data_IF_411307908143
#
_entry.id   IF_411307908143
#
_cell.length_a   1.000
_cell.length_b   1.000
_cell.length_c   1.000
_cell.angle_alpha   90.00
_cell.angle_beta   90.00
_cell.angle_gamma   90.00
#
_symmetry.space_group_name_H-M   'P 1'
#
loop_
_entity.id
_entity.type
_entity.pdbx_description
1 polymer ?
#
# COMPACT_ATOMS: atom_id res chain seq x y z
N UNK A 1 30.05 39.28 -38.31
CA UNK A 1 30.61 38.41 -37.11
C UNK A 1 29.24 37.68 -36.67
N UNK A 2 29.19 36.38 -36.78
CA UNK A 2 28.17 35.53 -36.30
C UNK A 2 28.76 34.46 -35.47
N UNK A 3 28.15 35.03 -34.15
CA UNK A 3 28.18 34.16 -33.52
C UNK A 3 27.28 32.64 -33.14
N UNK A 4 28.39 31.82 -33.54
CA UNK A 4 27.58 30.12 -32.88
C UNK A 4 27.91 30.19 -31.78
N UNK A 5 27.02 29.07 -30.97
CA UNK A 5 26.67 28.92 -30.28
C UNK A 5 26.91 27.43 -30.29
N UNK A 6 27.07 27.08 -29.19
CA UNK A 6 27.71 25.44 -29.32
C UNK A 6 26.20 24.84 -28.87
N UNK A 7 25.38 23.66 -29.67
CA UNK A 7 25.09 23.26 -29.38
C UNK A 7 24.72 21.97 -27.64
N UNK A 8 23.72 22.52 -26.59
CA UNK A 8 23.83 21.85 -25.24
C UNK A 8 24.16 20.06 -25.93
N UNK A 9 24.65 19.50 -26.03
CA UNK A 9 24.28 17.52 -25.96
C UNK A 9 23.28 17.91 -25.05
N UNK A 10 22.01 17.35 -24.82
CA UNK A 10 21.10 17.29 -23.93
C UNK A 10 21.14 15.85 -23.13
N UNK A 11 21.19 16.03 -22.28
CA UNK A 11 21.03 15.15 -20.80
C UNK A 11 20.38 13.91 -21.24
N UNK A 12 21.53 13.12 -21.66
CA UNK A 12 20.78 11.78 -21.54
C UNK A 12 20.69 11.15 -19.97
N UNK A 13 20.09 11.37 -19.37
CA UNK A 13 19.62 10.55 -18.29
C UNK A 13 19.91 9.76 -18.26
N UNK A 14 20.57 8.63 -17.62
CA UNK A 14 19.91 7.64 -17.42
C UNK A 14 19.48 7.35 -16.22
N UNK A 15 18.09 7.21 -16.40
CA UNK A 15 17.20 7.36 -15.57
C UNK A 15 16.88 6.12 -15.32
N UNK A 16 16.90 6.03 -13.22
CA UNK A 16 16.67 5.45 -12.42
C UNK A 16 15.63 3.96 -13.43
N UNK A 17 15.00 2.98 -13.51
CA UNK A 17 13.94 2.26 -13.50
C UNK A 17 13.75 1.72 -12.55
N UNK A 18 12.16 1.33 -12.74
CA UNK A 18 11.12 0.82 -11.43
C UNK A 18 10.22 -0.41 -12.12
N UNK A 19 9.87 -0.95 -11.67
CA UNK A 19 9.02 -2.23 -12.08
C UNK A 19 7.66 -1.79 -12.25
N UNK A 20 6.57 -1.60 -13.42
CA UNK A 20 4.72 -1.43 -13.34
C UNK A 20 4.52 -3.03 -13.76
N UNK A 21 4.27 -3.92 -13.07
CA UNK A 21 4.60 -5.37 -13.28
C UNK A 21 5.50 -5.51 -13.88
N UNK A 22 5.43 -6.44 -14.85
CA UNK A 22 6.43 -7.10 -15.42
C UNK A 22 7.02 -5.99 -16.55
N UNK A 23 6.78 -4.66 -16.55
CA UNK A 23 7.32 -3.83 -17.61
C UNK A 23 8.73 -3.05 -16.93
N UNK A 24 9.27 -2.45 -17.12
CA UNK A 24 10.22 -1.39 -16.73
C UNK A 24 9.82 -0.55 -17.12
N UNK A 25 9.76 0.70 -16.09
CA UNK A 25 9.12 1.91 -16.40
C UNK A 25 10.07 3.04 -15.97
N UNK A 26 10.62 4.31 -16.08
CA UNK A 26 10.89 5.34 -15.63
C UNK A 26 10.30 5.41 -13.73
N UNK A 27 11.41 5.76 -13.04
CA UNK A 27 11.11 6.23 -11.88
C UNK A 27 9.56 7.14 -11.65
N UNK A 28 10.00 7.63 -12.16
CA UNK A 28 9.13 9.45 -12.47
C UNK A 28 7.94 8.83 -13.00
N UNK A 29 7.72 8.02 -13.57
CA UNK A 29 6.26 7.42 -14.80
C UNK A 29 5.32 6.90 -13.74
N UNK A 30 6.30 6.15 -12.64
CA UNK A 30 5.20 4.54 -12.12
C UNK A 30 4.41 5.02 -11.27
N UNK A 31 3.89 6.38 -10.30
CA UNK A 31 3.04 6.95 -9.87
C UNK A 31 1.88 7.28 -10.51
N UNK A 32 2.40 8.13 -11.62
CA UNK A 32 1.63 8.52 -12.41
C UNK A 32 0.49 7.24 -12.87
N UNK A 33 0.89 6.04 -13.66
CA UNK A 33 0.53 5.08 -14.29
C UNK A 33 0.40 4.22 -13.27
N UNK A 34 0.10 4.31 -12.03
CA UNK A 34 -0.72 3.39 -10.66
C UNK A 34 -1.73 4.34 -10.64
N UNK A 35 -1.49 5.32 -10.37
CA UNK A 35 -2.67 6.18 -10.11
C UNK A 35 -3.48 6.30 -11.37
N UNK A 36 -3.06 6.41 -12.86
CA UNK A 36 -3.99 5.85 -14.20
C UNK A 36 -4.97 4.47 -13.84
N UNK A 37 -4.46 3.14 -13.18
CA UNK A 37 -5.06 2.20 -12.96
C UNK A 37 -5.93 2.34 -11.58
N UNK A 38 -5.64 3.03 -10.46
CA UNK A 38 -6.86 3.76 -9.25
C UNK A 38 -8.10 4.03 -10.13
N UNK A 39 -7.71 5.24 -10.74
CA UNK A 39 -8.44 5.88 -11.02
C UNK A 39 -9.93 5.63 -12.04
N UNK A 40 -8.93 4.25 -12.99
CA UNK A 40 -10.05 3.92 -13.90
C UNK A 40 -11.10 2.55 -12.73
N UNK A 41 -10.11 1.76 -12.07
CA UNK A 41 -10.81 0.77 -11.20
C UNK A 41 -11.81 1.59 -9.85
N UNK A 42 -11.72 2.45 -9.50
CA UNK A 42 -12.25 3.62 -8.17
C UNK A 42 -13.34 3.02 -8.05
N UNK A 43 -14.32 3.30 -9.07
CA UNK A 43 -15.83 3.16 -8.87
C UNK A 43 -15.94 1.80 -8.70
N UNK A 44 -15.16 0.71 -8.43
CA UNK A 44 -15.68 -0.52 -8.23
C UNK A 44 -14.57 -1.09 -7.69
N UNK A 45 -13.82 -0.57 -6.96
CA UNK A 45 -12.82 -1.35 -6.00
C UNK A 45 -13.11 -2.28 -5.16
N UNK A 46 -14.10 -2.02 -4.39
CA UNK A 46 -14.53 -2.86 -3.44
C UNK A 46 -15.14 -4.13 -4.25
N UNK A 47 -15.64 -4.00 -5.14
CA UNK A 47 -15.99 -5.06 -6.21
C UNK A 47 -14.76 -6.10 -6.43
N UNK A 48 -13.57 -5.12 -6.94
CA UNK A 48 -11.95 -5.79 -7.64
C UNK A 48 -11.53 -6.66 -6.22
N UNK A 49 -11.79 -6.09 -5.17
CA UNK A 49 -11.08 -6.48 -4.06
C UNK A 49 -11.95 -8.36 -3.39
N UNK A 50 -13.72 -7.74 -3.75
CA UNK A 50 -14.15 -9.01 -3.47
C UNK A 50 -13.72 -10.05 -4.68
N UNK A 51 -13.88 -9.85 -5.63
CA UNK A 51 -13.58 -11.12 -6.44
C UNK A 51 -11.82 -11.58 -6.49
N UNK A 52 -11.22 -10.52 -6.19
CA UNK A 52 -9.95 -11.24 -6.09
C UNK A 52 -9.55 -11.84 -4.66
N UNK A 53 -10.24 -11.92 -3.75
CA UNK A 53 -9.57 -12.31 -2.72
C UNK A 53 -11.09 -13.44 -2.18
N UNK A 54 -11.97 -13.80 -2.47
CA UNK A 54 -13.33 -13.90 -2.65
C UNK A 54 -13.86 -13.88 -1.11
N UNK A 55 -13.93 -12.15 -1.21
CA UNK A 55 -14.53 -11.69 -0.08
C UNK A 55 -13.74 -11.82 1.41
N UNK A 56 -12.57 -12.28 1.36
CA UNK A 56 -11.79 -12.62 2.60
C UNK A 56 -10.62 -11.56 2.82
N UNK A 57 -10.89 -10.35 1.99
CA UNK A 57 -10.01 -9.17 2.61
C UNK A 57 -10.53 -8.00 3.48
N UNK A 58 -11.72 -8.75 3.86
CA UNK A 58 -12.29 -8.49 5.00
C UNK A 58 -11.83 -8.92 6.72
N UNK A 59 -11.39 -10.31 6.39
CA UNK A 59 -10.77 -11.10 7.38
C UNK A 59 -9.41 -10.48 7.56
N UNK A 60 -8.64 -10.72 6.54
CA UNK A 60 -7.52 -9.62 6.57
C UNK A 60 -7.09 -8.58 7.15
N UNK A 61 -7.94 -7.85 6.94
CA UNK A 61 -8.02 -6.42 7.24
C UNK A 61 -8.17 -6.37 9.04
N UNK A 62 -9.54 -7.33 9.62
CA UNK A 62 -9.58 -7.38 11.02
C UNK A 62 -8.58 -7.78 11.43
N UNK A 63 -8.13 -9.22 11.13
CA UNK A 63 -6.23 -9.50 11.56
C UNK A 63 -5.42 -8.74 11.90
N UNK A 64 -5.12 -7.56 10.61
CA UNK A 64 -4.69 -6.51 10.58
C UNK A 64 -4.55 -5.76 11.67
N UNK A 65 -5.98 -4.81 12.00
CA UNK A 65 -6.51 -3.64 12.67
C UNK A 65 -5.99 -4.59 14.67
N UNK A 66 -6.45 -6.00 14.58
CA UNK A 66 -5.88 -6.82 15.55
C UNK A 66 -4.61 -6.64 16.35
N UNK A 67 -3.32 -7.01 14.88
CA UNK A 67 -1.59 -6.56 15.44
C UNK A 67 -2.04 -5.62 15.37
N UNK A 68 -2.44 -4.28 14.57
CA UNK A 68 -1.89 -3.23 15.07
C UNK A 68 -2.25 -2.54 16.73
N UNK A 69 -3.26 -3.14 17.14
CA UNK A 69 -3.23 -2.74 18.76
C UNK A 69 -2.98 -1.05 19.05
N UNK A 70 -4.02 -0.70 18.16
CA UNK A 70 -4.54 0.98 18.70
C UNK A 70 -5.27 1.14 19.91
N UNK A 71 -4.89 1.65 20.30
CA UNK A 71 -5.25 2.06 21.78
C UNK A 71 -5.79 3.68 21.91
N UNK A 72 -6.60 3.79 22.65
CA UNK A 72 -7.24 5.14 22.69
C UNK A 72 -6.36 6.00 23.51
N UNK A 73 -6.33 7.32 22.48
CA UNK A 73 -5.88 8.79 22.63
C UNK A 73 -3.86 8.35 22.20
N UNK A 74 -3.74 7.11 21.19
CA UNK A 74 -2.87 7.02 20.29
C UNK A 74 -2.89 7.75 19.19
N UNK A 75 -2.06 8.37 18.21
CA UNK A 75 -1.81 8.76 16.89
C UNK A 75 -1.21 7.47 16.21
N UNK A 76 -2.44 7.50 14.76
CA UNK A 76 -2.27 6.80 14.03
C UNK A 76 -2.26 7.40 12.79
N UNK A 77 -1.33 6.53 11.94
CA UNK A 77 -0.72 6.95 10.27
C UNK A 77 -1.50 6.09 9.25
N UNK A 78 -2.72 5.86 8.75
CA UNK A 78 -2.73 4.87 7.91
C UNK A 78 -2.39 5.41 6.33
N UNK A 79 -1.45 4.51 5.99
CA UNK A 79 -0.37 4.88 4.78
C UNK A 79 -1.49 4.20 3.07
N UNK A 80 -1.68 4.67 2.29
CA UNK A 80 -2.26 3.85 0.99
C UNK A 80 -3.87 3.68 1.56
N UNK A 81 -4.55 4.08 2.28
CA UNK A 81 -5.70 4.01 2.60
C UNK A 81 -6.94 3.97 2.17
N UNK A 82 -6.89 4.36 0.62
CA UNK A 82 -7.43 3.93 -0.24
C UNK A 82 -9.25 4.53 0.20
N UNK A 83 -10.23 3.33 -0.29
CA UNK A 83 -11.59 3.58 0.46
C UNK A 83 -11.57 3.89 2.35
N UNK A 84 -10.61 3.75 2.55
CA UNK A 84 -10.41 4.08 4.18
C UNK A 84 -11.06 2.51 5.45
N UNK A 85 -11.25 1.67 4.34
CA UNK A 85 -11.80 0.47 5.47
C UNK A 85 -10.36 0.17 6.35
N UNK A 86 -9.49 0.45 6.33
CA UNK A 86 -8.58 0.14 7.70
C UNK A 86 -8.69 1.02 8.49
N UNK A 87 -8.59 2.67 7.94
CA UNK A 87 -8.86 4.09 8.83
C UNK A 87 -10.01 3.62 9.75
N UNK A 88 -11.29 3.27 9.01
CA UNK A 88 -12.33 2.68 9.94
C UNK A 88 -12.26 2.22 10.89
N UNK A 89 -11.61 0.99 11.36
CA UNK A 89 -10.85 0.13 12.11
C UNK A 89 -10.29 0.75 13.25
N UNK A 90 -9.51 1.07 12.36
CA UNK A 90 -8.73 2.00 13.60
C UNK A 90 -9.20 3.59 14.42
N UNK A 91 -10.04 4.34 13.34
CA UNK A 91 -10.59 5.60 14.42
C UNK A 91 -11.63 4.52 15.07
N UNK A 92 -12.17 3.92 15.38
CA UNK A 92 -13.14 3.24 16.15
C UNK A 92 -12.42 2.39 17.57
N UNK A 93 -11.46 2.16 16.85
CA UNK A 93 -10.67 1.40 18.34
C UNK A 93 -9.80 2.26 18.85
N UNK A 94 -9.30 3.49 18.28
CA UNK A 94 -8.80 4.54 19.41
C UNK A 94 -9.61 5.46 19.97
N UNK A 95 -10.81 5.71 19.38
CA UNK A 95 -11.97 5.84 20.32
C UNK A 95 -11.78 7.56 20.11
N UNK A 96 -12.37 8.45 21.22
CA UNK A 96 -12.87 9.69 20.86
C UNK A 96 -11.19 10.62 21.52
N UNK A 97 -10.48 10.52 21.97
CA UNK A 97 -9.09 10.45 22.52
C UNK A 97 -8.29 10.35 21.19
N UNK A 98 -8.13 9.48 20.39
CA UNK A 98 -7.23 9.02 19.68
C UNK A 98 -7.19 10.35 17.97
N UNK A 99 -6.19 10.08 17.84
CA UNK A 99 -5.89 11.19 16.34
C UNK A 99 -5.51 9.86 15.32
N UNK A 100 -6.14 10.00 13.84
CA UNK A 100 -6.03 9.40 12.54
C UNK A 100 -5.64 10.31 11.74
N UNK A 101 -4.66 10.23 11.04
CA UNK A 101 -4.09 10.70 9.51
C UNK A 101 -4.66 9.49 8.82
N UNK A 102 -5.24 9.46 7.37
CA UNK A 102 -5.65 8.52 6.58
C UNK A 102 -4.75 9.52 5.10
N UNK A 103 -3.72 8.63 4.71
CA UNK A 103 -3.31 9.36 3.69
C UNK A 103 -3.00 8.56 2.75
N UNK A 104 -3.26 8.98 1.15
CA UNK A 104 -3.14 8.26 -0.30
C UNK A 104 -2.36 9.11 -1.01
N UNK A 105 -1.71 9.16 -1.83
CA UNK A 105 -1.27 9.21 -3.28
C UNK A 105 -1.82 9.84 -4.32
N UNK A 106 -3.14 8.93 -4.45
CA UNK A 106 -3.90 9.40 -5.63
C UNK A 106 -5.28 9.85 -4.89
N UNK A 107 -5.65 11.16 -5.15
CA UNK A 107 -6.33 12.40 -4.76
C UNK A 107 -7.69 11.60 -4.71
N UNK A 108 -8.23 11.48 -5.59
CA UNK A 108 -9.50 10.62 -5.89
C UNK A 108 -9.77 9.40 -4.76
N UNK A 109 -9.01 8.85 -4.70
CA UNK A 109 -9.18 7.33 -3.71
C UNK A 109 -9.17 7.70 -2.00
N UNK A 110 -8.62 8.90 -2.13
CA UNK A 110 -8.52 9.84 -0.51
C UNK A 110 -9.58 10.34 -0.03
N UNK A 111 -10.57 11.02 -1.46
CA UNK A 111 -12.28 12.05 -1.54
C UNK A 111 -12.85 10.70 -1.16
N UNK A 112 -12.68 9.69 -1.71
CA UNK A 112 -13.63 8.52 -1.90
C UNK A 112 -13.59 7.85 -0.41
N UNK A 113 -12.67 7.69 0.23
CA UNK A 113 -12.48 7.31 1.41
C UNK A 113 -12.82 8.18 2.46
N UNK A 114 -12.33 9.58 2.08
CA UNK A 114 -13.17 10.61 3.10
C UNK A 114 -15.08 10.74 3.40
N UNK A 115 -15.11 10.71 1.89
CA UNK A 115 -16.48 11.07 2.25
C UNK A 115 -17.38 9.64 2.86
N UNK A 116 -16.84 8.10 2.53
CA UNK A 116 -17.67 7.65 3.20
C UNK A 116 -16.89 7.02 4.48
N UNK A 117 -15.57 7.62 4.95
CA UNK A 117 -15.15 7.56 6.70
C UNK A 117 -16.76 8.64 7.19
N UNK A 118 -16.49 9.83 6.70
CA UNK A 118 -17.65 10.19 6.89
C UNK A 118 -19.10 10.11 7.50
N UNK A 119 -19.69 9.56 6.06
CA UNK A 119 -21.00 8.85 6.30
C UNK A 119 -21.19 7.97 7.31
N UNK A 120 -19.50 6.57 7.68
CA UNK A 120 -19.85 5.80 8.47
C UNK A 120 -19.91 6.41 9.71
N UNK A 121 -19.78 8.08 10.06
CA UNK A 121 -19.76 8.52 11.38
C UNK A 121 -18.53 8.80 12.39
N UNK A 122 -17.22 8.53 11.56
CA UNK A 122 -15.79 8.76 11.75
C UNK A 122 -15.15 9.30 11.17
N UNK A 123 -15.12 10.52 10.39
CA UNK A 123 -14.15 11.12 9.76
C UNK A 123 -14.25 12.51 10.64
N UNK A 124 -14.62 12.80 11.58
CA UNK A 124 -14.64 14.23 12.42
C UNK A 124 -13.46 13.90 12.97
N UNK A 125 -12.97 12.70 13.57
CA UNK A 125 -11.61 12.46 14.20
C UNK A 125 -10.22 11.78 13.16
N UNK A 126 -10.71 12.22 11.83
CA UNK A 126 -9.72 11.92 11.36
C UNK A 126 -9.04 12.77 10.42
N UNK A 127 -7.77 13.47 9.98
CA UNK A 127 -7.08 13.95 9.50
C UNK A 127 -6.77 13.92 7.91
N UNK A 128 -7.20 13.81 6.78
CA UNK A 128 -6.80 13.62 5.38
C UNK A 128 -5.84 13.81 4.68
N UNK A 129 -4.69 13.69 4.32
CA UNK A 129 -3.57 14.04 4.12
C UNK A 129 -2.84 13.50 2.06
N UNK A 130 -3.00 14.14 1.45
CA UNK A 130 -2.71 13.86 0.38
C UNK A 130 -0.77 13.93 0.12
N UNK A 131 -0.30 12.54 0.39
CA UNK A 131 1.35 12.25 0.04
C UNK A 131 1.82 11.45 -0.30
N UNK A 132 2.82 11.13 -1.17
CA UNK A 132 3.47 9.85 -0.96
C UNK A 132 4.46 9.69 -0.11
N UNK A 133 4.12 8.42 -0.10
CA UNK A 133 4.67 7.55 1.56
C UNK A 133 6.33 7.45 1.60
N UNK A 134 6.81 7.88 0.07
CA UNK A 134 8.52 8.22 -0.09
C UNK A 134 9.09 9.51 0.82
N UNK A 135 7.93 10.54 0.98
CA UNK A 135 8.08 11.86 1.56
C UNK A 135 7.20 12.58 2.26
N UNK A 136 7.18 11.65 3.32
CA UNK A 136 5.87 11.92 4.04
C UNK A 136 6.27 13.21 5.12
N UNK A 137 4.75 13.93 4.74
CA UNK A 137 4.94 15.86 5.62
C UNK A 137 4.98 15.61 6.74
N UNK A 138 5.29 14.60 7.52
CA UNK A 138 5.09 14.71 8.70
C UNK A 138 6.42 14.82 9.49
N UNK A 139 6.45 14.84 10.89
CA UNK A 139 7.52 15.33 12.28
C UNK A 139 7.96 14.11 12.13
N UNK A 140 9.43 14.13 12.85
CA UNK A 140 9.92 12.85 13.11
C UNK A 140 9.10 12.15 14.77
N UNK A 141 9.42 11.26 14.82
CA UNK A 141 8.80 10.94 16.23
C UNK A 141 7.35 10.95 16.93
N UNK A 142 6.33 10.69 15.65
CA UNK A 142 4.89 11.78 15.92
C UNK A 142 3.92 10.39 16.19
N UNK A 143 4.32 9.50 15.14
CA UNK A 143 3.14 8.39 15.27
C UNK A 143 3.49 7.35 16.40
N UNK A 144 2.29 6.63 16.66
CA UNK A 144 2.63 5.42 17.70
C UNK A 144 2.30 3.82 16.91
N UNK A 145 1.21 4.56 15.60
CA UNK A 145 1.47 3.30 14.75
C UNK A 145 1.00 3.62 13.29
N UNK A 146 1.62 2.90 12.45
CA UNK A 146 1.92 3.52 11.14
C UNK A 146 1.04 2.01 10.51
N UNK A 147 0.24 1.89 9.52
CA UNK A 147 -0.37 1.10 8.87
C UNK A 147 -0.37 1.36 7.02
N UNK A 148 -0.24 0.17 6.47
CA UNK A 148 0.11 0.06 5.48
C UNK A 148 -0.74 -1.23 4.47
N UNK A 149 -2.29 -1.13 3.47
CA UNK A 149 -2.92 -2.63 3.13
C UNK A 149 -2.97 -2.38 1.84
N UNK A 150 -2.41 -3.13 1.09
CA UNK A 150 -2.75 -3.51 -0.19
C UNK A 150 -1.78 -2.03 -0.96
N UNK A 151 -1.26 -1.33 -0.45
CA UNK A 151 -0.25 -0.29 -0.63
C UNK A 151 0.99 -0.37 -1.54
N UNK A 152 1.78 -1.39 -0.29
CA UNK A 152 3.16 -0.80 -0.35
C UNK A 152 3.70 -1.50 -1.35
N UNK A 153 3.33 -2.15 -1.97
CA UNK A 153 3.80 -3.22 -3.41
C UNK A 153 3.69 -1.95 -4.99
N UNK A 154 2.90 -0.83 -4.59
CA UNK A 154 2.60 0.01 -5.47
C UNK A 154 3.28 0.90 -4.93
N UNK A 155 4.36 1.10 -4.53
CA UNK A 155 5.44 2.27 -4.21
C UNK A 155 6.29 2.18 -5.04
N UNK A 156 6.93 3.42 -5.06
CA UNK A 156 7.96 3.38 -6.56
C UNK A 156 9.67 2.70 -5.60
N UNK A 157 9.87 3.37 -4.68
CA UNK A 157 11.07 3.24 -3.85
C UNK A 157 10.34 2.58 -2.40
N UNK A 158 10.00 1.32 -2.14
CA UNK A 158 9.61 0.17 -0.92
C UNK A 158 10.80 0.69 0.21
N UNK A 159 11.95 0.64 -0.16
CA UNK A 159 12.70 0.73 0.97
C UNK A 159 13.00 2.55 1.47
N UNK A 160 12.76 3.17 0.42
CA UNK A 160 12.68 4.86 1.28
C UNK A 160 11.23 4.93 1.97
N UNK A 161 10.34 4.56 1.45
CA UNK A 161 9.16 4.24 2.03
C UNK A 161 8.99 3.95 3.64
N UNK A 162 9.68 2.63 3.55
CA UNK A 162 9.72 2.08 4.97
C UNK A 162 10.61 2.96 5.78
N UNK A 163 12.01 3.78 5.27
CA UNK A 163 12.62 4.26 6.10
C UNK A 163 11.78 5.95 6.77
N UNK A 164 10.98 6.20 5.76
CA UNK A 164 10.54 7.73 6.06
C UNK A 164 9.41 6.61 7.25
N UNK A 165 8.69 5.57 6.97
CA UNK A 165 7.81 5.12 8.03
C UNK A 165 8.49 4.95 8.91
N UNK A 166 9.62 4.86 9.26
CA UNK A 166 10.56 4.47 10.71
C UNK A 166 10.73 5.92 11.31
N UNK A 167 11.09 6.72 10.40
CA UNK A 167 11.44 8.46 10.53
C UNK A 167 10.43 8.81 11.79
N UNK A 168 8.96 8.65 10.96
CA UNK A 168 7.68 9.21 11.31
C UNK A 168 7.09 8.42 12.73
N UNK A 169 7.47 7.38 12.88
CA UNK A 169 7.04 6.14 14.18
C UNK A 169 8.00 7.07 15.37
N UNK A 170 7.27 6.66 16.31
CA UNK A 170 8.04 7.33 17.43
C UNK A 170 8.84 6.12 18.55
N UNK A 171 9.85 6.03 19.01
CA UNK A 171 10.14 4.93 19.67
C UNK A 171 9.32 4.15 20.65
N UNK A 172 9.00 2.71 20.52
CA UNK A 172 7.72 1.37 20.73
C UNK A 172 7.04 1.72 19.90
N UNK A 173 7.07 2.68 19.07
CA UNK A 173 5.99 2.64 17.86
C UNK A 173 5.91 1.97 17.08
N UNK A 174 5.14 1.33 15.90
CA UNK A 174 4.89 -0.28 15.55
C UNK A 174 4.30 -0.07 13.98
N UNK A 175 5.09 -0.35 12.65
CA UNK A 175 4.86 -0.09 11.50
C UNK A 175 4.34 -2.01 11.84
N UNK A 176 2.56 -1.68 10.56
CA UNK A 176 2.07 -2.82 10.23
C UNK A 176 1.38 -2.87 8.85
N UNK A 177 2.41 -3.59 8.02
CA UNK A 177 1.92 -3.92 6.67
C UNK A 177 0.92 -5.23 6.37
N UNK A 178 -0.01 -5.00 5.79
CA UNK A 178 -0.90 -6.15 5.12
C UNK A 178 -0.62 -5.96 3.38
N UNK A 179 -0.12 -6.96 3.11
CA UNK A 179 0.19 -7.17 2.06
C UNK A 179 -0.07 -8.55 0.89
N UNK A 180 -0.33 -8.55 -0.54
CA UNK A 180 0.09 -10.37 -1.13
C UNK A 180 1.12 -10.33 -0.59
N UNK A 181 1.43 -11.74 -0.94
CA UNK A 181 2.53 -12.47 -0.82
C UNK A 181 2.92 -13.75 -1.46
N UNK A 182 3.85 -14.64 -1.12
CA UNK A 182 4.20 -16.03 -2.02
C UNK A 182 3.37 -17.32 -1.32
N UNK A 183 2.30 -17.96 -1.62
CA UNK A 183 1.93 -18.98 -1.10
C UNK A 183 3.14 -19.70 -0.79
N UNK A 184 2.63 -20.11 0.52
CA UNK A 184 3.32 -21.32 1.02
C UNK A 184 3.16 -22.65 0.32
N UNK A 185 4.01 -23.51 -0.20
CA UNK A 185 3.82 -24.81 -0.59
C UNK A 185 3.43 -24.49 -2.05
N UNK A 186 4.11 -25.54 -2.97
CA UNK A 186 4.13 -25.69 -4.32
C UNK A 186 2.90 -25.70 -4.87
N UNK A 187 2.24 -26.75 -4.77
CA UNK A 187 0.87 -26.81 -5.18
C UNK A 187 -0.26 -25.92 -5.26
N UNK A 188 -0.13 -25.01 -4.11
CA UNK A 188 -1.26 -24.25 -4.44
C UNK A 188 -1.01 -22.80 -4.50
N UNK A 189 0.38 -22.89 -4.57
CA UNK A 189 0.99 -21.56 -5.67
C UNK A 189 0.35 -21.63 -6.78
N UNK A 190 0.57 -23.13 -7.29
CA UNK A 190 0.27 -23.35 -8.73
C UNK A 190 -0.97 -23.30 -9.05
N UNK A 191 -1.91 -23.21 -8.53
CA UNK A 191 -3.25 -23.35 -7.86
C UNK A 191 -3.85 -21.67 -8.42
N UNK A 192 -2.71 -20.99 -7.24
CA UNK A 192 -3.52 -19.93 -6.98
C UNK A 192 -2.74 -18.74 -8.32
N UNK A 193 -1.59 -19.24 -9.32
CA UNK A 193 -0.93 -18.60 -10.11
C UNK A 193 -2.02 -18.89 -11.19
N UNK A 194 -2.91 -19.75 -11.45
CA UNK A 194 -3.40 -20.00 -11.99
C UNK A 194 -4.95 -19.58 -12.24
N UNK A 195 -5.41 -18.95 -10.45
CA UNK A 195 -6.43 -18.21 -10.98
C UNK A 195 -6.07 -17.20 -11.05
N UNK A 196 -4.53 -16.03 -10.69
CA UNK A 196 -4.65 -14.97 -10.69
C UNK A 196 -4.58 -14.62 -12.12
N UNK A 197 -3.65 -15.53 -12.85
CA UNK A 197 -3.22 -14.94 -14.10
C UNK A 197 -4.24 -15.62 -15.43
N UNK A 198 -5.26 -16.89 -15.46
CA UNK A 198 -5.93 -17.28 -16.28
C UNK A 198 -7.51 -16.59 -15.66
N UNK A 199 -8.10 -16.35 -14.78
CA UNK A 199 -9.70 -16.28 -14.21
C UNK A 199 -9.57 -14.87 -13.80
N UNK A 200 -8.91 -14.20 -13.21
CA UNK A 200 -9.00 -12.87 -12.50
C UNK A 200 -9.12 -11.57 -13.83
N UNK A 201 -8.42 -11.88 -14.93
CA UNK A 201 -8.39 -11.16 -15.97
C UNK A 201 -9.86 -11.44 -16.80
N UNK A 202 -10.26 -12.41 -16.91
CA UNK A 202 -11.70 -12.64 -17.82
C UNK A 202 -12.68 -11.57 -16.33
N UNK A 203 -12.47 -12.11 -15.22
CA UNK A 203 -13.30 -11.80 -14.56
C UNK A 203 -13.45 -10.29 -15.01
N UNK A 204 -12.42 -9.48 -14.71
CA UNK A 204 -11.81 -8.04 -14.59
C UNK A 204 -12.63 -7.50 -16.43
N UNK A 205 -12.37 -8.21 -17.42
CA UNK A 205 -13.56 -7.79 -18.46
C UNK A 205 -14.44 -7.91 -18.42
N UNK A 206 -15.33 -8.97 -18.13
CA UNK A 206 -16.62 -8.84 -17.89
C UNK A 206 -17.36 -8.47 -16.70
N UNK A 207 -16.79 -8.05 -15.03
CA UNK A 207 -17.40 -7.08 -14.39
C UNK A 207 -16.82 -5.54 -14.53
N UNK A 208 -15.92 -5.44 -14.98
CA UNK A 208 -15.06 -4.25 -15.42
C UNK A 208 -14.75 -3.36 -16.06
N UNK A 209 -14.99 -4.16 -17.33
CA UNK A 209 -14.43 -3.60 -18.70
C UNK A 209 -13.08 -3.24 -19.04
N UNK A 210 -12.20 -3.56 -17.73
CA UNK A 210 -10.85 -3.71 -17.47
C UNK A 210 -10.02 -4.37 -17.38
N UNK A 211 -9.39 -5.67 -18.14
CA UNK A 211 -8.54 -6.19 -17.71
C UNK A 211 -6.96 -6.05 -17.88
N UNK A 212 -6.66 -4.97 -18.35
CA UNK A 212 -5.42 -4.62 -18.05
C UNK A 212 -5.01 -3.65 -16.51
N UNK A 213 -6.05 -2.99 -15.85
CA UNK A 213 -5.56 -2.99 -14.53
C UNK A 213 -5.66 -4.41 -13.64
N UNK A 214 -6.57 -5.53 -14.19
CA UNK A 214 -6.61 -6.77 -13.26
C UNK A 214 -5.42 -7.33 -13.65
N UNK A 215 -4.72 -7.70 -14.68
CA UNK A 215 -3.11 -7.73 -14.94
C UNK A 215 -1.87 -7.16 -14.35
N UNK A 216 -2.04 -5.80 -14.54
CA UNK A 216 -1.31 -5.38 -13.53
C UNK A 216 -1.63 -5.61 -12.14
N UNK A 217 -2.53 -6.24 -11.53
CA UNK A 217 -2.61 -5.71 -10.53
C UNK A 217 -1.85 -7.44 -9.75
N UNK A 218 -2.05 -8.36 -10.50
CA UNK A 218 -1.72 -9.76 -10.87
C UNK A 218 0.33 -9.77 -10.74
N UNK A 219 0.29 -9.22 -11.40
CA UNK A 219 1.86 -8.62 -12.01
C UNK A 219 2.28 -8.24 -10.72
N UNK A 220 1.96 -6.83 -10.27
CA UNK A 220 2.67 -6.29 -9.10
C UNK A 220 2.82 -7.37 -7.96
N UNK A 221 1.69 -8.44 -7.31
CA UNK A 221 1.68 -9.01 -6.35
C UNK A 221 2.62 -9.93 -6.55
N UNK A 222 3.38 -10.77 -7.95
CA UNK A 222 4.22 -11.15 -8.02
C UNK A 222 5.68 -10.34 -8.36
N UNK A 223 5.88 -9.64 -8.33
CA UNK A 223 6.96 -8.07 -8.38
C UNK A 223 7.33 -8.14 -6.92
N UNK A 224 6.06 -7.87 -5.74
CA UNK A 224 6.39 -7.86 -4.11
C UNK A 224 7.10 -8.68 -3.94
N UNK A 225 8.18 -8.17 -2.75
CA UNK A 225 9.30 -9.29 -1.97
C UNK A 225 8.44 -10.17 -1.41
N UNK A 226 8.86 -11.33 -0.99
CA UNK A 226 8.09 -11.95 -0.31
C UNK A 226 8.39 -11.88 1.45
N UNK A 227 7.61 -12.82 1.76
CA UNK A 227 7.58 -12.32 3.46
C UNK A 227 9.24 -12.28 4.52
N UNK A 228 10.09 -13.13 4.30
CA UNK A 228 11.54 -12.72 4.84
C UNK A 228 12.06 -11.72 4.16
N UNK A 229 11.93 -11.52 2.81
CA UNK A 229 12.43 -10.49 2.02
C UNK A 229 11.99 -8.96 2.81
N UNK A 230 10.74 -9.13 2.53
CA UNK A 230 10.33 -7.89 3.64
C UNK A 230 9.75 -7.27 4.83
N UNK A 231 10.61 -8.52 5.41
CA UNK A 231 11.10 -8.57 6.91
C UNK A 231 12.45 -8.17 6.85
N UNK A 232 13.26 -8.35 6.10
CA UNK A 232 14.88 -7.92 5.76
C UNK A 232 14.47 -6.40 5.96
N UNK A 233 13.70 -6.14 4.58
CA UNK A 233 13.62 -4.91 4.39
C UNK A 233 13.04 -3.89 5.26
N UNK A 234 12.54 -4.36 6.44
CA UNK A 234 11.82 -3.32 7.51
C UNK A 234 12.98 -3.37 8.38
N UNK A 235 13.80 -4.05 8.77
CA UNK A 235 15.01 -4.07 9.54
C UNK A 235 16.53 -3.54 9.30
N UNK A 236 16.47 -3.17 7.87
CA UNK A 236 16.92 -2.24 7.13
C UNK A 236 17.10 -1.41 6.97
N UNK A 237 15.22 -0.54 7.16
CA UNK A 237 14.91 0.63 7.24
C UNK A 237 15.27 0.87 8.96
N UNK A 238 15.81 0.12 9.76
CA UNK A 238 15.86 0.57 11.71
C UNK A 238 14.66 0.22 12.31
N UNK A 239 13.74 -1.20 11.79
CA UNK A 239 12.59 -1.73 12.60
C UNK A 239 13.02 -2.58 13.19
N UNK A 240 12.75 -3.08 14.30
CA UNK A 240 13.13 -4.14 15.86
C UNK A 240 12.31 -5.00 15.49
N UNK A 241 12.16 -6.36 16.27
CA UNK A 241 11.21 -7.34 16.38
C UNK A 241 10.44 -7.54 15.17
N UNK A 242 10.67 -7.55 14.11
CA UNK A 242 9.95 -7.52 12.90
C UNK A 242 9.74 -9.23 12.74
N UNK A 243 8.19 -9.34 12.30
CA UNK A 243 7.72 -10.75 12.17
C UNK A 243 6.61 -10.54 11.20
N UNK A 244 6.34 -11.59 10.88
CA UNK A 244 5.20 -11.66 9.81
C UNK A 244 3.92 -13.00 9.84
N UNK A 245 2.97 -12.79 9.85
CA UNK A 245 1.76 -13.87 9.93
C UNK A 245 1.33 -13.90 8.53
N UNK A 246 1.46 -15.59 8.11
CA UNK A 246 0.94 -15.89 7.09
C UNK A 246 -0.58 -16.16 7.01
N UNK A 247 -1.80 -15.44 6.03
CA UNK A 247 -3.06 -15.53 5.92
C UNK A 247 -3.10 -16.86 5.06
N UNK A 248 -4.16 -17.50 4.63
CA UNK A 248 -4.97 -18.30 3.27
C UNK A 248 -3.66 -18.62 3.15
N UNK A 249 -2.84 -18.91 3.54
CA UNK A 249 -1.87 -20.35 3.20
C UNK A 249 -0.78 -19.32 2.57
N UNK A 250 -0.34 -18.07 2.89
CA UNK A 250 0.83 -17.49 2.59
C UNK A 250 0.23 -16.25 1.45
N UNK A 251 -0.79 -16.57 1.06
CA UNK A 251 -1.23 -15.26 -0.26
C UNK A 251 -1.30 -14.46 0.14
N UNK A 252 -1.52 -13.96 1.39
CA UNK A 252 -1.34 -12.93 2.23
C UNK A 252 -0.72 -13.13 2.96
N UNK A 253 0.19 -11.79 3.48
CA UNK A 253 0.94 -11.59 5.03
C UNK A 253 0.39 -10.44 5.55
N UNK A 254 0.40 -10.48 7.36
CA UNK A 254 1.10 -9.10 7.87
C UNK A 254 2.00 -9.34 8.73
N UNK A 255 2.59 -8.32 7.90
CA UNK A 255 3.93 -7.71 8.93
C UNK A 255 3.87 -6.70 9.71
N UNK A 256 4.80 -7.09 10.71
CA UNK A 256 4.49 -6.46 12.20
C UNK A 256 6.44 -5.95 12.71
N UNK A 257 6.67 -4.63 12.70
CA UNK A 257 7.83 -3.93 13.12
C UNK A 257 7.61 -3.15 14.17
N UNK A 258 8.69 -2.83 15.15
CA UNK A 258 8.80 -1.48 15.94
C UNK A 258 9.91 -0.56 15.54
N UNK A 259 9.90 0.34 16.44
CA UNK A 259 10.83 1.55 15.97
C UNK A 259 11.52 1.09 17.67
N UNK A 260 12.82 1.06 17.21
CA UNK A 260 13.74 1.14 18.25
C UNK A 260 13.69 2.54 19.43
#
# INVERSE_FOLDING_TARGET
MSSDRPDDPGDSGTGETTHFGYREVPMGEKSARVGAVFDSVASRYDLMNDLMSGGMHRLWKRFALARARVRPGERALDLATGSGDLAAGLARAMGERGYLIASDINASMLERGRDRLVDEGVGSRIGFVQADAQYLPFPDRHFHCVTIAFGLRNVTDQARALREVTRVLRPGGRLVILEFSRPAGAWFRKLYDTYSFSVLPQLGQWVAGDADSYRYLAESIRMHPDQPTLKQMMEEAGLVHCSWNNLTGGVVAVHKGYRA
#
